data_IF_940803233704
#
_entry.id   IF_940803233704
#
_cell.length_a   1.000
_cell.length_b   1.000
_cell.length_c   1.000
_cell.angle_alpha   90.00
_cell.angle_beta   90.00
_cell.angle_gamma   90.00
#
_symmetry.space_group_name_H-M   'P 1'
#
loop_
_entity.id
_entity.type
_entity.pdbx_description
1 polymer ?
#
# COMPACT_ATOMS: atom_id res chain seq x y z
N UNK A 1 -16.33 3.23 13.80
CA UNK A 1 -16.36 2.45 12.40
C UNK A 1 -15.15 1.72 12.57
N UNK A 2 -15.09 0.54 12.41
CA UNK A 2 -14.41 -0.48 12.69
C UNK A 2 -12.56 -0.15 11.52
N UNK A 3 -12.42 0.57 10.66
CA UNK A 3 -11.40 0.82 9.41
C UNK A 3 -11.47 1.95 8.87
N UNK A 4 -11.68 2.61 10.03
CA UNK A 4 -11.54 4.62 9.57
C UNK A 4 -9.81 4.59 9.91
N UNK A 5 -9.36 4.53 11.26
CA UNK A 5 -8.15 4.38 11.80
C UNK A 5 -7.85 3.13 12.32
N UNK A 6 -7.47 2.16 11.84
CA UNK A 6 -7.07 0.96 12.14
C UNK A 6 -5.33 0.64 11.31
N UNK A 7 -4.77 0.21 11.82
CA UNK A 7 -3.52 0.03 11.34
C UNK A 7 -2.96 -0.92 10.86
N UNK A 8 -3.98 -2.23 11.00
CA UNK A 8 -4.31 -3.15 10.38
C UNK A 8 -4.92 -3.40 9.56
N UNK A 9 -5.27 -2.39 8.73
CA UNK A 9 -5.82 -2.49 7.67
C UNK A 9 -4.86 -1.67 6.49
N UNK A 10 -3.73 -0.63 6.87
CA UNK A 10 -2.55 -0.53 6.49
C UNK A 10 -1.46 -1.40 6.00
N UNK A 11 -1.89 -2.50 7.17
CA UNK A 11 -0.33 -3.85 7.28
C UNK A 11 -1.41 -4.50 6.00
N UNK A 12 -1.93 -5.02 6.36
CA UNK A 12 -2.99 -6.02 5.50
C UNK A 12 -2.60 -5.45 4.05
N UNK A 13 -3.04 -4.19 3.14
CA UNK A 13 -2.76 -3.67 1.87
C UNK A 13 -1.66 -4.03 1.46
N UNK A 14 -0.65 -3.65 2.65
CA UNK A 14 1.46 -3.26 1.87
C UNK A 14 1.15 -4.82 1.77
N UNK A 15 0.69 -5.87 2.67
CA UNK A 15 0.80 -7.13 2.81
C UNK A 15 0.59 -7.36 0.98
N UNK A 16 -0.37 -7.69 0.93
CA UNK A 16 -1.57 -8.15 -0.01
C UNK A 16 -1.09 -7.81 -1.93
N UNK A 17 -0.28 -5.99 -1.29
CA UNK A 17 0.26 -6.06 -2.75
C UNK A 17 1.77 -6.37 -2.94
N UNK A 18 2.26 -6.98 -1.38
CA UNK A 18 3.29 -7.56 -1.86
C UNK A 18 3.33 -9.09 -1.73
N UNK A 19 2.64 -9.29 -1.78
CA UNK A 19 2.32 -11.24 -1.41
C UNK A 19 1.91 -11.09 -3.39
N UNK A 20 1.32 -10.23 -3.81
CA UNK A 20 0.74 -10.42 -5.06
C UNK A 20 1.50 -9.82 -6.17
N UNK A 21 2.43 -8.79 -5.86
CA UNK A 21 3.03 -8.71 -6.88
C UNK A 21 4.55 -9.00 -7.00
N UNK A 22 5.18 -9.37 -5.54
CA UNK A 22 6.53 -10.04 -5.78
C UNK A 22 6.65 -11.42 -6.05
N UNK A 23 7.47 -11.99 -6.43
CA UNK A 23 8.02 -13.35 -6.93
C UNK A 23 8.00 -14.12 -4.96
N UNK A 24 7.53 -15.13 -4.81
CA UNK A 24 7.97 -15.55 -3.65
C UNK A 24 9.43 -16.20 -3.94
N UNK A 25 10.35 -16.22 -2.97
CA UNK A 25 11.43 -16.92 -2.86
C UNK A 25 11.66 -18.45 -2.76
N UNK A 26 10.66 -19.45 -2.96
CA UNK A 26 10.37 -20.28 -2.39
C UNK A 26 9.92 -21.15 -4.07
N UNK A 27 8.79 -20.32 -4.74
CA UNK A 27 8.16 -20.79 -6.49
C UNK A 27 8.80 -19.67 -7.46
N UNK A 28 9.81 -19.04 -7.36
CA UNK A 28 9.88 -17.63 -7.92
C UNK A 28 8.90 -17.29 -8.97
N UNK A 29 7.49 -17.30 -8.70
CA UNK A 29 6.39 -16.93 -9.30
C UNK A 29 5.84 -15.94 -8.21
N UNK A 30 4.82 -14.95 -8.65
CA UNK A 30 3.84 -14.20 -8.34
C UNK A 30 3.13 -14.75 -7.95
N UNK A 31 2.22 -14.44 -7.35
CA UNK A 31 0.24 -14.84 -6.95
C UNK A 31 -0.02 -15.26 -8.97
N UNK A 32 -0.22 -14.13 -9.74
CA UNK A 32 -0.53 -14.21 -11.19
C UNK A 32 -0.19 -15.66 -11.86
N UNK A 33 1.57 -15.58 -11.79
CA UNK A 33 2.32 -16.27 -12.41
C UNK A 33 1.98 -17.92 -11.93
N UNK A 34 1.83 -17.94 -10.86
CA UNK A 34 1.42 -18.98 -10.34
C UNK A 34 -0.50 -19.62 -10.62
N UNK A 35 -1.03 -18.83 -10.52
CA UNK A 35 -2.40 -18.73 -11.23
C UNK A 35 -2.16 -19.21 -12.56
N UNK A 36 -1.66 -18.77 -13.11
CA UNK A 36 -1.36 -19.29 -15.04
C UNK A 36 -1.15 -20.50 -14.61
N UNK A 37 -0.20 -21.42 -14.21
CA UNK A 37 0.26 -22.67 -14.09
C UNK A 37 -0.65 -23.32 -13.72
N UNK A 38 -1.58 -23.40 -12.48
CA UNK A 38 -2.40 -24.02 -12.32
C UNK A 38 -3.76 -24.08 -12.62
N UNK A 39 -4.32 -22.57 -13.65
CA UNK A 39 -5.39 -22.51 -14.58
C UNK A 39 -5.17 -23.63 -15.84
N UNK A 40 -6.64 -24.29 -16.05
CA UNK A 40 -6.77 -24.89 -16.99
C UNK A 40 -6.84 -23.90 -18.44
N UNK A 41 -6.61 -23.45 -18.91
CA UNK A 41 -7.05 -22.16 -20.05
C UNK A 41 -5.91 -22.34 -21.27
N UNK A 42 -6.19 -22.26 -22.25
CA UNK A 42 -5.64 -21.85 -23.54
C UNK A 42 -4.47 -21.12 -23.26
N UNK A 43 -3.13 -21.24 -24.36
CA UNK A 43 -2.08 -20.65 -24.13
C UNK A 43 -2.36 -18.90 -23.91
N UNK A 44 -2.78 -18.05 -24.98
CA UNK A 44 -3.07 -16.88 -25.06
C UNK A 44 -3.48 -16.57 -23.58
N UNK A 45 -4.74 -17.11 -22.74
CA UNK A 45 -5.31 -16.70 -21.65
C UNK A 45 -4.06 -17.11 -20.97
N UNK A 46 -3.69 -18.12 -20.56
CA UNK A 46 -2.35 -18.43 -20.02
C UNK A 46 -1.64 -17.31 -19.58
N UNK A 47 -1.05 -16.31 -20.90
CA UNK A 47 -0.12 -15.74 -21.00
C UNK A 47 -0.76 -14.05 -20.68
N UNK A 48 -2.06 -13.82 -20.81
CA UNK A 48 -2.78 -12.90 -20.47
C UNK A 48 -2.65 -13.07 -18.41
N UNK A 49 -2.91 -13.95 -17.95
CA UNK A 49 -3.14 -14.24 -16.88
C UNK A 49 -2.34 -13.77 -15.70
N UNK A 50 -0.99 -14.58 -16.79
CA UNK A 50 0.65 -14.02 -16.00
C UNK A 50 0.97 -13.06 -16.29
N UNK A 51 0.47 -12.37 -17.17
CA UNK A 51 0.87 -10.25 -17.03
C UNK A 51 0.03 -9.79 -16.51
N UNK A 52 -1.23 -10.45 -15.68
CA UNK A 52 -1.39 -9.13 -14.78
C UNK A 52 -0.69 -8.93 -13.10
N UNK A 53 0.32 -7.78 -13.70
CA UNK A 53 0.94 -7.27 -12.76
C UNK A 53 0.30 -5.35 -12.20
N UNK A 54 -0.79 -5.07 -12.93
CA UNK A 54 -1.37 -4.02 -12.69
C UNK A 54 -2.33 -4.22 -11.77
N UNK A 55 -2.02 -3.92 -10.48
CA UNK A 55 -3.49 -4.00 -9.28
C UNK A 55 -3.99 -2.81 -8.62
N UNK A 56 -4.90 -2.10 -8.31
CA UNK A 56 -5.41 -1.14 -8.03
C UNK A 56 -5.99 -1.40 -6.44
N UNK A 57 -5.86 -1.78 -5.74
CA UNK A 57 -5.94 -1.94 -4.15
C UNK A 57 -6.58 -0.52 -3.35
N UNK A 58 -7.40 -0.24 -2.90
CA UNK A 58 -8.16 1.28 -2.73
C UNK A 58 -9.60 1.22 -2.03
N UNK A 59 -9.82 2.07 -1.54
CA UNK A 59 -11.12 2.62 -1.35
C UNK A 59 -11.69 3.62 -2.59
N UNK A 60 -12.82 3.01 -3.03
CA UNK A 60 -13.09 3.72 -3.97
C UNK A 60 -15.03 3.71 -3.53
N UNK A 61 -15.67 4.88 -4.11
CA UNK A 61 -16.79 5.37 -4.34
C UNK A 61 -17.48 4.62 -5.64
N UNK A 62 -18.69 3.78 -5.21
CA UNK A 62 -19.23 3.28 -6.31
C UNK A 62 -20.66 4.58 -6.67
N UNK A 63 -20.49 4.94 -7.79
CA UNK A 63 -21.04 6.07 -8.32
C UNK A 63 -22.42 5.99 -8.76
N UNK A 64 -22.62 4.77 -9.81
CA UNK A 64 -23.25 4.32 -10.48
C UNK A 64 -23.38 2.83 -10.90
N UNK A 65 -24.44 2.00 -11.26
CA UNK A 65 -24.67 0.95 -11.72
C UNK A 65 -25.32 1.12 -13.30
N UNK A 66 -24.77 0.65 -14.07
CA UNK A 66 -24.79 0.23 -15.27
C UNK A 66 -25.64 -1.18 -15.89
N UNK A 67 -25.92 -1.63 -17.09
CA UNK A 67 -26.47 -2.35 -17.66
C UNK A 67 -24.81 -3.99 -17.11
N UNK A 68 -24.36 -3.74 -17.07
CA UNK A 68 -23.39 -4.60 -17.34
C UNK A 68 -21.86 -4.02 -16.44
N UNK A 69 -22.04 -2.93 -15.88
CA UNK A 69 -21.09 -2.72 -14.99
C UNK A 69 -21.31 -1.89 -14.00
N UNK A 70 -20.33 -1.87 -12.90
CA UNK A 70 -20.46 -0.66 -11.59
C UNK A 70 -19.10 0.47 -12.18
N UNK A 71 -19.71 1.88 -11.95
CA UNK A 71 -19.10 2.96 -11.86
C UNK A 71 -18.10 3.17 -10.85
N UNK A 72 -16.42 2.86 -10.70
CA UNK A 72 -16.24 3.32 -9.09
C UNK A 72 -14.97 4.50 -9.50
N UNK A 73 -15.27 5.36 -8.60
CA UNK A 73 -14.23 6.25 -8.25
C UNK A 73 -13.37 5.95 -7.50
N UNK A 74 -11.84 6.42 -7.28
CA UNK A 74 -11.25 6.21 -6.45
C UNK A 74 -11.19 7.33 -5.38
N UNK A 75 -11.80 7.28 -4.31
CA UNK A 75 -11.71 8.33 -3.25
C UNK A 75 -10.36 9.39 -3.36
N UNK A 76 -9.47 8.92 -3.08
CA UNK A 76 -8.00 9.85 -2.55
C UNK A 76 -7.76 10.50 -4.41
N UNK A 77 -7.96 9.54 -5.59
CA UNK A 77 -7.62 10.43 -6.74
C UNK A 77 -8.41 10.85 -7.67
N UNK A 78 -9.42 10.34 -7.48
CA UNK A 78 -11.00 11.10 -8.73
C UNK A 78 -11.14 10.06 -9.68
N UNK A 79 -9.81 9.12 -9.96
CA UNK A 79 -9.89 8.31 -11.28
C UNK A 79 -11.08 7.33 -11.17
N UNK A 80 -11.56 7.27 -12.14
CA UNK A 80 -13.27 6.58 -12.66
C UNK A 80 -12.03 5.31 -13.32
N UNK A 81 -13.46 4.00 -12.72
CA UNK A 81 -13.09 2.68 -13.28
C UNK A 81 -14.69 1.77 -13.44
N UNK A 82 -14.59 1.10 -14.63
CA UNK A 82 -16.13 0.81 -15.49
C UNK A 82 -15.38 -0.79 -15.18
N UNK A 83 -16.25 -1.33 -14.53
CA UNK A 83 -15.69 -2.59 -13.53
C UNK A 83 -16.89 -3.51 -13.88
N UNK A 84 -16.49 -4.61 -14.22
CA UNK A 84 -17.53 -5.85 -14.72
C UNK A 84 -18.24 -6.56 -13.58
N UNK A 85 -19.55 -6.13 -13.88
CA UNK A 85 -20.49 -6.52 -12.63
C UNK A 85 -20.39 -8.59 -12.50
N UNK A 86 -19.56 -9.09 -13.32
CA UNK A 86 -19.47 -10.31 -13.11
C UNK A 86 -18.78 -10.61 -12.53
N UNK A 87 -17.91 -9.62 -11.84
CA UNK A 87 -16.28 -9.69 -11.46
C UNK A 87 -16.79 -9.92 -9.44
N UNK A 88 -18.35 -9.43 -9.61
CA UNK A 88 -18.70 -9.22 -8.39
C UNK A 88 -19.59 -10.13 -7.50
N UNK A 89 -19.20 -11.61 -7.56
CA UNK A 89 -19.76 -12.53 -7.14
C UNK A 89 -20.82 -12.80 -6.13
N UNK A 90 -20.00 -11.37 -5.16
CA UNK A 90 -21.04 -12.09 -3.55
C UNK A 90 -22.17 -10.79 -3.45
N UNK A 91 -22.93 -10.16 -4.17
CA UNK A 91 -24.28 -9.28 -3.91
C UNK A 91 -25.16 -9.43 -5.14
N UNK A 92 -25.87 -10.55 -5.16
CA UNK A 92 -27.46 -10.08 -5.83
C UNK A 92 -27.99 -9.12 -4.74
N UNK A 93 -27.75 -9.67 -3.57
CA UNK A 93 -28.58 -8.67 -2.85
C UNK A 93 -27.73 -7.18 -2.20
N UNK A 94 -26.95 -7.31 -2.16
CA UNK A 94 -26.04 -5.42 -1.87
C UNK A 94 -26.22 -4.49 -2.81
N UNK A 95 -26.96 -3.90 -2.61
CA UNK A 95 -27.31 -2.68 -3.46
C UNK A 95 -25.78 -1.75 -3.13
N UNK A 96 -24.49 -1.85 -4.00
CA UNK A 96 -23.63 -1.23 -3.46
C UNK A 96 -23.42 -0.17 -4.14
N UNK A 97 -24.70 0.96 -4.73
CA UNK A 97 -24.76 2.39 -5.34
C UNK A 97 -24.81 3.10 -3.84
N UNK A 98 -24.05 4.24 -4.70
CA UNK A 98 -23.83 5.04 -3.17
C UNK A 98 -23.00 4.43 -2.21
N UNK A 99 -22.14 3.49 -2.35
CA UNK A 99 -21.40 2.40 -0.91
C UNK A 99 -20.17 2.91 -1.61
N UNK A 100 -19.37 2.67 -0.13
CA UNK A 100 -17.94 2.90 -0.32
C UNK A 100 -17.14 1.37 -0.64
N UNK A 101 -16.34 1.01 -1.67
CA UNK A 101 -15.69 -0.27 -1.20
C UNK A 101 -14.54 -0.13 -1.00
N UNK A 102 -13.65 -0.60 -0.36
CA UNK A 102 -12.70 -1.51 -0.02
C UNK A 102 -12.46 -2.83 -0.99
N UNK A 103 -11.76 -2.47 -2.21
CA UNK A 103 -11.50 -3.49 -3.55
C UNK A 103 -10.02 -3.70 -4.52
N UNK A 104 -9.71 -4.56 -4.69
CA UNK A 104 -8.80 -4.67 -5.66
C UNK A 104 -9.16 -4.82 -6.98
N UNK A 105 -9.10 -3.84 -7.91
CA UNK A 105 -9.19 -3.87 -9.58
C UNK A 105 -8.07 -4.77 -9.93
N UNK A 106 -8.35 -5.48 -11.34
CA UNK A 106 -7.17 -5.32 -12.32
C UNK A 106 -7.74 -5.75 -13.60
N UNK A 107 -6.94 -4.58 -14.56
CA UNK A 107 -7.08 -4.65 -16.17
C UNK A 107 -7.04 -6.10 -17.05
N UNK A 108 -8.01 -6.52 -17.27
CA UNK A 108 -8.00 -8.15 -17.97
C UNK A 108 -8.75 -8.03 -19.32
N UNK A 109 -8.15 -8.60 -20.22
CA UNK A 109 -9.00 -8.15 -21.57
C UNK A 109 -9.52 -6.72 -22.18
N UNK A 110 -8.93 -5.95 -21.52
CA UNK A 110 -9.07 -4.65 -21.75
C UNK A 110 -10.36 -3.85 -21.06
N UNK A 111 -10.82 -5.07 -19.94
CA UNK A 111 -12.21 -4.32 -19.16
C UNK A 111 -11.39 -4.17 -17.42
N UNK A 112 -11.59 -4.18 -16.78
CA UNK A 112 -11.81 -3.92 -15.43
C UNK A 112 -12.02 -4.65 -14.38
N UNK A 113 -11.51 -5.62 -13.66
CA UNK A 113 -12.16 -7.13 -13.03
C UNK A 113 -12.22 -6.66 -11.27
N UNK A 114 -12.75 -6.88 -10.97
CA UNK A 114 -12.68 -6.86 -9.27
C UNK A 114 -12.04 -8.24 -8.70
N UNK A 115 -11.00 -8.27 -8.15
CA UNK A 115 -10.21 -10.29 -7.64
C UNK A 115 -10.29 -9.54 -5.99
N UNK A 116 -9.74 -10.66 -5.12
CA UNK A 116 -9.92 -11.09 -3.99
C UNK A 116 -11.22 -10.36 -2.87
N UNK A 117 -10.77 -10.43 -1.91
CA UNK A 117 -11.88 -10.31 -0.92
C UNK A 117 -12.16 -8.35 -1.06
N UNK A 118 -13.60 -7.96 -0.52
CA UNK A 118 -14.06 -6.89 -1.07
C UNK A 118 -14.87 -6.50 0.68
N UNK A 119 -15.23 -5.72 0.68
CA UNK A 119 -15.39 -4.97 2.01
C UNK A 119 -16.57 -3.83 1.60
N UNK A 120 -17.91 -3.75 1.38
CA UNK A 120 -18.63 -2.68 1.13
C UNK A 120 -19.17 -1.85 2.17
N UNK A 121 -19.28 -0.37 2.63
CA UNK A 121 -19.77 0.00 3.70
C UNK A 121 -20.20 1.21 3.03
N UNK A 122 -21.50 2.02 4.15
CA UNK A 122 -22.42 2.84 3.94
C UNK A 122 -21.72 4.09 3.41
N UNK A 123 -21.82 5.20 2.57
CA UNK A 123 -21.28 6.28 2.29
C UNK A 123 -21.77 7.52 3.59
N UNK A 124 -20.47 8.05 4.55
CA UNK A 124 -20.87 9.44 5.20
C UNK A 124 -19.76 10.03 4.47
N UNK A 125 -20.21 11.56 4.37
CA UNK A 125 -19.23 13.01 4.34
C UNK A 125 -18.17 13.06 5.04
N UNK A 126 -18.26 12.28 6.53
CA UNK A 126 -17.08 12.31 7.32
C UNK A 126 -16.43 11.50 6.79
N UNK A 127 -16.57 9.88 6.52
CA UNK A 127 -15.94 8.57 5.86
C UNK A 127 -15.08 9.41 4.91
N UNK A 128 -15.73 9.93 3.89
CA UNK A 128 -15.12 10.55 2.37
C UNK A 128 -14.07 11.65 2.53
N UNK A 129 -14.20 12.34 3.74
CA UNK A 129 -13.18 13.51 3.66
C UNK A 129 -11.94 13.00 4.35
N UNK A 130 -12.09 11.94 5.54
CA UNK A 130 -11.48 11.11 6.09
C UNK A 130 -10.62 10.18 5.15
N UNK A 131 -10.73 9.71 4.14
CA UNK A 131 -10.49 9.08 2.99
C UNK A 131 -9.52 9.28 2.19
N UNK A 132 -9.82 10.79 1.57
CA UNK A 132 -9.16 11.69 0.67
C UNK A 132 -7.80 12.16 1.45
N UNK A 133 -7.56 12.05 2.49
CA UNK A 133 -6.34 12.38 2.95
C UNK A 133 -5.52 11.07 4.12
N UNK A 134 -6.12 10.11 3.40
CA UNK A 134 -5.52 8.81 3.52
C UNK A 134 -4.19 8.40 2.45
N UNK A 135 -3.02 7.92 2.93
CA UNK A 135 -2.01 7.73 1.78
C UNK A 135 -2.71 7.04 0.94
N UNK A 136 -2.21 7.08 -0.70
CA UNK A 136 -2.48 6.35 -1.71
C UNK A 136 -1.61 5.07 -1.45
N UNK A 137 -1.51 4.01 -1.48
CA UNK A 137 -0.63 2.84 -1.37
C UNK A 137 -0.41 2.33 -2.52
N UNK A 138 -1.02 2.29 -3.40
CA UNK A 138 -1.22 1.72 -5.00
C UNK A 138 0.19 2.77 -5.97
N UNK A 139 1.20 2.33 -6.18
CA UNK A 139 1.98 3.16 -7.14
C UNK A 139 1.08 3.53 -8.39
N UNK A 140 0.35 2.59 -8.74
CA UNK A 140 -0.60 2.80 -9.90
C UNK A 140 -1.52 3.46 -10.17
N UNK A 141 -2.28 3.90 -8.83
CA UNK A 141 -3.49 5.19 -8.34
C UNK A 141 -2.69 6.07 -8.13
N UNK A 142 -1.30 6.56 -8.20
CA UNK A 142 -1.26 7.79 -8.16
C UNK A 142 -0.56 8.32 -9.31
N UNK A 143 -0.95 10.05 -8.98
CA UNK A 143 -0.76 11.05 -10.46
C UNK A 143 0.96 11.02 -10.83
N UNK A 144 1.36 11.33 -11.50
CA UNK A 144 2.87 11.75 -12.05
C UNK A 144 3.39 12.75 -10.30
N UNK A 145 2.40 13.60 -10.48
CA UNK A 145 3.10 14.18 -9.31
C UNK A 145 2.87 13.68 -8.18
N UNK A 146 2.37 13.05 -7.49
CA UNK A 146 2.39 12.25 -6.52
C UNK A 146 3.57 11.21 -6.71
N UNK A 147 3.78 10.82 -7.44
CA UNK A 147 4.71 9.84 -7.54
C UNK A 147 6.09 10.16 -7.59
N UNK A 148 6.12 11.50 -8.00
CA UNK A 148 7.63 12.62 -7.91
C UNK A 148 7.88 12.46 -6.52
N UNK A 149 6.22 13.42 -5.97
CA UNK A 149 6.86 13.33 -4.55
C UNK A 149 7.22 12.55 -3.53
N UNK A 150 6.45 10.88 -3.99
CA UNK A 150 6.63 10.46 -3.27
C UNK A 150 8.64 9.71 -3.21
N UNK A 151 9.11 9.89 -4.66
CA UNK A 151 10.27 9.62 -5.15
C UNK A 151 11.10 10.59 -4.04
N UNK A 152 10.51 12.23 -3.96
CA UNK A 152 11.33 12.90 -3.71
C UNK A 152 11.56 12.94 -1.60
N UNK A 153 10.41 12.44 -1.74
CA UNK A 153 10.52 11.70 0.01
C UNK A 153 10.70 11.05 0.27
N UNK A 154 11.19 9.88 -0.29
CA UNK A 154 12.33 8.64 -0.26
C UNK A 154 13.41 9.08 -0.46
N UNK A 155 13.75 9.86 -1.13
CA UNK A 155 15.15 10.62 -1.50
C UNK A 155 16.08 11.03 -0.11
N UNK A 156 14.63 12.16 -0.03
CA UNK A 156 15.28 13.26 1.18
C UNK A 156 15.59 12.30 2.67
N UNK A 157 14.75 11.08 2.79
CA UNK A 157 14.94 10.16 4.01
C UNK A 157 15.91 9.29 3.98
N UNK A 158 16.41 9.17 2.42
CA UNK A 158 17.44 8.34 2.33
C UNK A 158 19.10 9.37 2.90
N UNK A 159 18.19 10.24 2.32
CA UNK A 159 19.59 11.30 2.82
C UNK A 159 19.97 11.97 3.99
N UNK A 160 18.72 12.24 4.44
CA UNK A 160 18.57 11.75 6.21
C UNK A 160 19.56 10.95 6.96
N UNK A 161 18.83 9.86 6.80
CA UNK A 161 19.97 8.31 7.07
C UNK A 161 21.47 8.50 6.82
N UNK A 162 21.54 8.52 5.90
CA UNK A 162 22.92 8.88 5.34
C UNK A 162 23.99 9.94 6.05
N UNK A 163 23.25 10.92 5.93
CA UNK A 163 23.96 12.06 6.71
C UNK A 163 23.91 12.15 8.63
N UNK A 164 22.95 11.07 8.74
CA UNK A 164 23.50 10.91 10.12
C UNK A 164 24.02 9.47 10.33
N UNK A 165 24.14 8.21 10.20
CA UNK A 165 24.89 7.49 9.88
C UNK A 165 25.95 7.35 9.12
N UNK A 166 26.41 8.13 8.24
CA UNK A 166 27.57 8.19 7.30
C UNK A 166 27.61 7.29 6.22
N UNK A 167 26.97 6.62 6.23
CA UNK A 167 26.49 5.02 5.36
C UNK A 167 25.28 4.39 5.21
N UNK A 168 25.00 3.97 3.89
CA UNK A 168 23.34 3.61 3.47
C UNK A 168 23.07 1.99 4.65
N UNK A 169 24.49 1.65 5.14
CA UNK A 169 24.27 0.37 5.83
C UNK A 169 24.90 0.80 7.60
N UNK A 170 25.13 0.44 8.49
CA UNK A 170 25.51 0.47 9.63
C UNK A 170 25.29 -0.94 10.35
N UNK A 171 26.48 -1.40 10.95
CA UNK A 171 26.30 -2.70 11.74
C UNK A 171 26.13 -2.03 13.31
N UNK A 172 25.58 -2.88 13.86
CA UNK A 172 25.80 -2.96 15.61
C UNK A 172 26.18 -4.37 16.18
N UNK A 173 26.63 -4.29 17.08
CA UNK A 173 27.33 -5.13 17.70
C UNK A 173 25.99 -6.01 18.85
N UNK A 174 24.69 -5.52 19.46
CA UNK A 174 23.92 -6.02 19.80
C UNK A 174 22.57 -5.59 19.54
N UNK A 175 21.60 -6.08 19.51
CA UNK A 175 20.09 -5.64 18.77
C UNK A 175 19.79 -3.88 20.13
N UNK A 176 20.22 -3.84 21.12
CA UNK A 176 20.17 -2.99 22.24
C UNK A 176 20.91 -1.67 21.76
N UNK A 177 21.93 -2.00 21.44
CA UNK A 177 22.68 -0.95 20.85
C UNK A 177 21.49 -0.15 19.28
N UNK A 178 21.64 -1.04 18.57
CA UNK A 178 20.80 -0.78 17.24
C UNK A 178 19.39 -0.10 17.39
N UNK A 179 18.41 -0.53 18.59
CA UNK A 179 17.19 0.44 18.77
C UNK A 179 17.79 1.62 19.63
N UNK A 180 18.68 1.70 20.39
CA UNK A 180 18.77 2.63 21.14
C UNK A 180 19.38 3.89 19.84
N UNK A 181 20.36 3.37 19.40
CA UNK A 181 20.61 4.65 18.03
C UNK A 181 19.44 5.00 16.96
N UNK A 182 18.79 3.53 16.71
CA UNK A 182 17.54 3.77 16.12
C UNK A 182 16.33 4.63 16.69
N UNK A 183 16.14 5.09 18.01
CA UNK A 183 15.54 5.96 18.78
C UNK A 183 16.16 7.25 18.52
N UNK A 184 17.63 7.47 18.50
CA UNK A 184 17.98 8.87 18.41
C UNK A 184 17.94 9.51 17.06
N UNK A 185 17.88 8.54 15.87
CA UNK A 185 18.14 8.85 14.64
C UNK A 185 16.51 9.19 14.11
N UNK A 186 15.56 8.60 14.59
CA UNK A 186 14.53 9.30 14.48
C UNK A 186 13.75 10.19 15.47
N UNK A 187 14.31 10.24 16.73
CA UNK A 187 14.24 11.83 17.17
C UNK A 187 14.56 12.86 15.90
N UNK A 188 15.77 12.74 15.85
CA UNK A 188 16.86 13.76 14.41
C UNK A 188 15.70 14.42 13.35
N UNK A 189 15.50 12.85 12.71
CA UNK A 189 14.30 13.18 11.63
C UNK A 189 13.30 13.96 11.94
N UNK A 190 12.76 13.52 13.30
CA UNK A 190 11.39 14.63 13.53
C UNK A 190 11.48 15.89 14.29
N UNK A 191 12.99 16.13 14.38
CA UNK A 191 13.49 17.31 14.99
C UNK A 191 13.51 18.31 13.33
N UNK A 192 14.71 17.48 12.61
CA UNK A 192 14.29 18.36 11.39
C UNK A 192 13.14 18.48 10.77
N UNK A 193 11.99 17.62 11.09
CA UNK A 193 10.68 18.36 9.87
C UNK A 193 9.80 19.02 10.57
N UNK A 194 10.17 19.37 11.99
CA UNK A 194 9.95 20.20 12.45
C UNK A 194 10.25 21.37 12.51
N UNK A 195 11.33 21.66 12.52
CA UNK A 195 11.66 22.86 11.88
C UNK A 195 11.51 23.20 10.17
N UNK A 196 11.30 22.35 9.49
CA UNK A 196 11.08 22.54 8.02
C UNK A 196 8.94 22.94 7.87
N UNK A 197 8.52 21.99 9.23
CA UNK A 197 7.03 22.51 8.86
C UNK A 197 6.42 22.66 10.89
N UNK A 198 6.82 24.15 10.64
CA UNK A 198 6.64 24.33 12.24
C UNK A 198 5.40 24.23 12.93
N UNK A 199 3.91 24.44 12.09
CA UNK A 199 2.69 24.32 12.50
C UNK A 199 2.61 22.50 12.49
N UNK A 200 2.92 22.03 12.59
CA UNK A 200 3.14 20.32 12.28
C UNK A 200 3.26 20.05 13.98
N UNK A 201 3.49 20.91 15.09
CA UNK A 201 3.85 20.40 15.90
C UNK A 201 2.80 20.59 17.23
N UNK A 202 1.66 21.01 16.56
CA UNK A 202 0.27 20.97 17.71
C UNK A 202 -0.09 19.60 17.25
N UNK A 203 0.46 19.30 16.10
CA UNK A 203 -0.48 17.61 15.33
C UNK A 203 0.54 16.64 15.77
N UNK A 204 1.34 16.67 15.98
CA UNK A 204 2.58 15.50 15.70
C UNK A 204 2.72 14.47 16.60
N UNK A 205 2.16 13.61 16.50
CA UNK A 205 2.32 12.04 16.92
C UNK A 205 3.57 12.34 17.70
N UNK A 206 2.90 11.24 19.07
CA UNK A 206 4.15 11.01 20.35
C UNK A 206 5.08 10.24 19.93
N UNK A 207 6.68 10.21 20.31
CA UNK A 207 7.67 9.38 19.62
C UNK A 207 7.34 8.04 19.35
N UNK A 208 8.08 7.37 18.63
CA UNK A 208 7.34 5.68 18.66
C UNK A 208 8.41 5.45 19.88
N UNK A 209 7.26 4.38 20.76
CA UNK A 209 7.98 3.75 21.45
C UNK A 209 8.02 2.10 21.71
N UNK A 210 8.82 1.54 21.85
CA UNK A 210 8.93 0.23 21.78
C UNK A 210 10.17 -0.07 20.95
N UNK A 211 10.84 -1.02 20.80
CA UNK A 211 11.40 -1.72 20.10
C UNK A 211 11.18 -1.81 18.34
N UNK A 212 12.41 -1.37 17.57
CA UNK A 212 11.78 -1.31 16.10
C UNK A 212 12.86 -2.49 15.56
N UNK A 213 13.50 -3.08 16.24
CA UNK A 213 14.05 -4.37 15.66
C UNK A 213 13.39 -5.43 15.91
N UNK A 214 12.24 -6.14 16.07
CA UNK A 214 11.71 -7.14 16.08
C UNK A 214 12.96 -8.47 16.97
N UNK A 215 11.99 -9.75 16.92
CA UNK A 215 12.59 -10.65 17.31
C UNK A 215 13.46 -11.55 15.97
N UNK A 216 14.81 -10.50 15.62
CA UNK A 216 15.68 -11.08 15.15
C UNK A 216 16.43 -11.98 15.73
N UNK A 217 16.68 -12.92 15.32
CA UNK A 217 18.04 -14.27 15.92
C UNK A 217 19.37 -13.53 15.85
N UNK A 218 19.87 -13.09 17.20
CA UNK A 218 20.86 -12.62 17.05
C UNK A 218 22.23 -13.58 16.76
N UNK A 219 22.71 -13.78 15.92
CA UNK A 219 23.46 -14.63 15.44
C UNK A 219 25.19 -14.26 14.89
N UNK A 220 25.20 -12.67 14.73
CA UNK A 220 26.80 -12.11 14.34
C UNK A 220 26.44 -10.36 14.64
N UNK A 221 25.83 -9.91 15.43
CA UNK A 221 25.45 -8.28 15.39
C UNK A 221 24.20 -8.50 14.55
N UNK A 222 23.74 -6.72 14.11
CA UNK A 222 22.59 -6.04 13.60
C UNK A 222 23.12 -5.30 12.23
N UNK A 223 22.54 -5.76 11.49
CA UNK A 223 22.58 -4.83 10.24
C UNK A 223 21.44 -4.12 9.90
N UNK A 224 21.48 -2.61 9.93
CA UNK A 224 20.43 -1.31 9.51
C UNK A 224 20.60 -1.15 7.89
N UNK A 225 19.96 -1.04 7.04
CA UNK A 225 19.80 -0.90 5.88
C UNK A 225 19.09 -0.06 5.12
N UNK A 226 19.40 1.39 4.85
CA UNK A 226 18.11 1.68 4.24
C UNK A 226 18.43 1.07 2.34
N UNK A 227 17.07 0.98 2.42
CA UNK A 227 17.00 0.59 0.97
C UNK A 227 15.89 1.57 0.40
N UNK A 228 17.03 2.66 -0.62
CA UNK A 228 16.57 3.89 -1.96
C UNK A 228 15.55 3.62 -2.59
N UNK A 229 15.47 2.21 -3.36
CA UNK A 229 14.55 1.75 -3.96
C UNK A 229 13.41 1.53 -3.15
N UNK A 230 13.18 1.16 -1.96
CA UNK A 230 12.00 0.92 -1.16
C UNK A 230 11.32 1.60 -0.16
N UNK A 231 12.30 2.60 0.36
CA UNK A 231 12.13 3.43 1.29
C UNK A 231 12.42 2.75 2.34
#
# INVERSE_FOLDING_TARGET
GFWADDPGKYLYMIMEEYIYRRRCSFSALSAPEFFARVCRCTEPVRQDIAGLKERHFSTFLCKSSEERHFIFESIQTGREYRVRKDSIQQSRSLNIEDSIGFIALVPWQGQWWMTGAAGFFDRTEKIIRSLRKEMINSPFLRTEEQLQKAKDAVENQYQVFVEYFGAPLVAFATRRAANEEMRRYLKTVREKALEKFPDARENASPPLEGDFIGDVVETGGIGIFYNRQEG
#
